data_IF_898778758986
#
_entry.id   IF_898778758986
#
_cell.length_a   1.000
_cell.length_b   1.000
_cell.length_c   1.000
_cell.angle_alpha   90.00
_cell.angle_beta   90.00
_cell.angle_gamma   90.00
#
_symmetry.space_group_name_H-M   'P 1'
#
loop_
_entity.id
_entity.type
_entity.pdbx_description
1 polymer ?
#
# COMPACT_ATOMS: atom_id res chain seq x y z
N UNK A 1 2.04 -5.96 -60.90
CA UNK A 1 0.86 -6.12 -59.79
C UNK A 1 0.96 -5.36 -59.47
N UNK A 2 -0.39 -4.91 -58.16
CA UNK A 2 -0.70 -3.93 -57.10
C UNK A 2 0.35 -3.78 -56.76
N UNK A 3 1.17 -4.67 -56.05
CA UNK A 3 2.43 -4.31 -55.03
C UNK A 3 3.85 -3.79 -55.37
N UNK A 4 3.53 -3.36 -56.80
CA UNK A 4 4.99 -3.00 -57.89
C UNK A 4 4.61 -1.65 -57.88
N UNK A 5 2.98 -1.49 -58.14
CA UNK A 5 2.61 0.15 -58.71
C UNK A 5 2.34 0.79 -57.71
N UNK A 6 2.14 0.38 -56.11
CA UNK A 6 2.02 0.22 -54.42
C UNK A 6 3.16 0.36 -53.49
N UNK A 7 4.17 0.02 -54.18
CA UNK A 7 5.65 0.03 -53.63
C UNK A 7 5.66 0.61 -52.12
N UNK A 8 4.81 1.95 -52.59
CA UNK A 8 5.33 2.98 -51.46
C UNK A 8 4.59 3.26 -50.03
N UNK A 9 3.75 2.47 -50.67
CA UNK A 9 2.14 2.75 -49.71
C UNK A 9 3.13 1.94 -48.02
N UNK A 10 3.25 0.97 -47.89
CA UNK A 10 3.83 0.65 -46.55
C UNK A 10 5.01 1.12 -45.89
N UNK A 11 6.26 1.48 -46.69
CA UNK A 11 7.37 2.33 -45.99
C UNK A 11 6.51 3.88 -45.43
N UNK A 12 5.53 4.01 -45.88
CA UNK A 12 4.95 5.85 -46.17
C UNK A 12 4.29 5.52 -44.91
N UNK A 13 3.33 4.60 -44.90
CA UNK A 13 2.34 4.41 -43.65
C UNK A 13 3.09 4.03 -42.04
N UNK A 14 4.04 3.55 -42.55
CA UNK A 14 5.24 3.14 -41.20
C UNK A 14 5.67 4.33 -40.86
N UNK A 15 6.54 4.89 -41.83
CA UNK A 15 7.15 6.15 -42.11
C UNK A 15 5.76 7.30 -40.86
N UNK A 16 4.51 7.44 -41.12
CA UNK A 16 3.64 8.45 -40.52
C UNK A 16 3.48 8.20 -39.33
N UNK A 17 3.22 6.68 -39.22
CA UNK A 17 2.92 5.72 -37.86
C UNK A 17 4.34 6.45 -37.04
N UNK A 18 5.50 6.09 -37.38
CA UNK A 18 6.79 6.14 -36.35
C UNK A 18 7.02 7.88 -36.15
N UNK A 19 5.92 8.67 -37.01
CA UNK A 19 6.42 10.39 -36.96
C UNK A 19 5.34 10.18 -35.65
N UNK A 20 4.38 10.55 -35.32
CA UNK A 20 2.93 10.23 -34.74
C UNK A 20 3.42 9.69 -33.23
N UNK A 21 4.24 8.42 -33.70
CA UNK A 21 4.69 7.87 -32.36
C UNK A 21 6.17 8.35 -31.53
N UNK A 22 6.78 9.46 -31.83
CA UNK A 22 7.79 10.23 -31.53
C UNK A 22 7.54 11.36 -31.04
N UNK A 23 5.88 11.73 -31.19
CA UNK A 23 5.37 13.02 -30.56
C UNK A 23 4.96 12.18 -29.66
N UNK A 24 4.22 11.47 -29.37
CA UNK A 24 3.37 10.79 -27.96
C UNK A 24 3.38 9.25 -28.07
N UNK A 25 4.18 8.87 -27.20
CA UNK A 25 4.19 7.44 -27.24
C UNK A 25 2.73 6.54 -27.26
N UNK A 26 1.51 7.48 -26.55
CA UNK A 26 -0.05 6.98 -26.13
C UNK A 26 -0.23 6.53 -28.08
N UNK A 27 -0.18 7.38 -28.82
CA UNK A 27 -0.03 6.57 -30.32
C UNK A 27 0.04 5.39 -31.20
N UNK A 28 1.03 4.52 -30.19
CA UNK A 28 1.10 3.21 -30.22
C UNK A 28 -0.04 2.54 -30.28
N UNK A 29 -0.90 3.01 -28.82
CA UNK A 29 -2.38 1.96 -28.48
C UNK A 29 -3.21 2.40 -29.36
N UNK A 30 -3.38 3.33 -29.49
CA UNK A 30 -4.43 4.05 -30.24
C UNK A 30 -4.45 3.45 -31.79
N UNK A 31 -3.30 3.69 -32.26
CA UNK A 31 -3.17 2.89 -34.09
C UNK A 31 -3.56 0.94 -33.57
N UNK A 32 -2.37 0.58 -32.83
CA UNK A 32 -2.77 -0.58 -32.47
C UNK A 32 -4.38 -1.50 -32.18
N UNK A 33 -4.87 -0.72 -31.68
CA UNK A 33 -6.87 -0.96 -31.63
C UNK A 33 -7.24 -0.37 -32.45
N UNK A 34 -7.22 0.64 -33.09
CA UNK A 34 -7.49 0.90 -34.56
C UNK A 34 -7.44 0.25 -35.83
N UNK A 35 -5.85 0.01 -36.24
CA UNK A 35 -5.35 -1.20 -36.89
C UNK A 35 -5.60 -2.28 -36.95
N UNK A 36 -6.09 -3.03 -35.52
CA UNK A 36 -6.08 -4.14 -35.13
C UNK A 36 -7.63 -4.82 -35.72
N UNK A 37 -9.16 -3.64 -35.19
CA UNK A 37 -9.65 -3.96 -35.58
C UNK A 37 -10.02 -3.78 -37.55
N UNK A 38 -9.26 -2.65 -37.80
CA UNK A 38 -9.55 -3.06 -39.45
C UNK A 38 -9.33 -4.20 -40.35
N UNK A 39 -7.81 -4.89 -39.48
CA UNK A 39 -7.45 -6.01 -40.17
C UNK A 39 -8.18 -6.92 -39.94
N UNK A 40 -8.67 -7.23 -38.75
CA UNK A 40 -9.52 -8.37 -38.19
C UNK A 40 -11.18 -8.11 -38.98
N UNK A 41 -11.68 -7.21 -39.34
CA UNK A 41 -13.19 -6.75 -39.91
C UNK A 41 -12.66 -7.19 -41.86
N UNK A 42 -11.77 -7.11 -42.43
CA UNK A 42 -11.53 -7.81 -43.61
C UNK A 42 -11.93 -8.88 -44.15
N UNK A 43 -12.54 -8.61 -44.77
CA UNK A 43 -13.28 -9.93 -45.69
C UNK A 43 -12.08 -10.76 -47.03
N UNK A 44 -11.61 -9.96 -47.64
CA UNK A 44 -10.47 -10.29 -48.48
C UNK A 44 -8.91 -10.27 -48.41
N UNK A 45 -8.94 -10.99 -47.47
CA UNK A 45 -7.48 -11.37 -46.32
C UNK A 45 -6.25 -11.62 -47.26
N UNK A 46 -6.35 -11.77 -49.00
CA UNK A 46 -5.12 -11.70 -49.25
C UNK A 46 -5.08 -10.84 -50.55
N UNK A 47 -5.87 -10.07 -50.02
CA UNK A 47 -5.68 -8.50 -51.05
C UNK A 47 -4.36 -7.72 -50.59
N UNK A 48 -3.97 -6.85 -51.40
CA UNK A 48 -2.40 -6.61 -51.41
C UNK A 48 -2.61 -5.36 -50.56
N UNK A 49 -3.68 -4.58 -50.01
CA UNK A 49 -3.85 -3.64 -49.33
C UNK A 49 -4.40 -4.54 -47.68
N UNK A 50 -4.91 -5.81 -47.44
CA UNK A 50 -5.11 -6.35 -46.43
C UNK A 50 -3.76 -7.30 -46.04
N UNK A 51 -2.94 -6.72 -47.12
CA UNK A 51 -1.80 -8.06 -46.73
C UNK A 51 -0.42 -6.89 -46.00
N UNK A 52 -0.64 -5.33 -46.40
CA UNK A 52 0.16 -4.29 -46.24
C UNK A 52 -0.53 -4.11 -44.65
N UNK A 53 -1.38 -3.71 -44.62
CA UNK A 53 -2.17 -3.25 -43.20
C UNK A 53 -1.77 -4.84 -42.16
N UNK A 54 -1.56 -5.49 -42.94
CA UNK A 54 -1.18 -6.55 -41.63
C UNK A 54 0.25 -6.65 -41.40
N UNK A 55 1.00 -6.12 -42.33
CA UNK A 55 2.41 -5.93 -42.50
C UNK A 55 2.20 -4.98 -41.59
N UNK A 56 1.90 -3.91 -41.30
CA UNK A 56 1.68 -2.44 -40.70
C UNK A 56 1.25 -3.08 -39.22
N UNK A 57 0.48 -3.44 -39.23
CA UNK A 57 0.10 -4.30 -37.46
C UNK A 57 0.93 -4.53 -36.70
N UNK A 58 1.91 -5.47 -37.46
CA UNK A 58 3.03 -6.36 -37.24
C UNK A 58 4.09 -5.40 -36.23
N UNK A 59 4.24 -4.18 -37.22
CA UNK A 59 4.98 -3.21 -36.89
C UNK A 59 4.43 -2.44 -35.52
N UNK A 60 3.28 -1.90 -35.72
CA UNK A 60 2.46 -1.38 -34.44
C UNK A 60 2.47 -2.27 -33.34
N UNK A 61 2.47 -3.41 -33.41
CA UNK A 61 2.16 -4.05 -32.37
C UNK A 61 3.57 -4.18 -31.43
N UNK A 62 4.58 -4.38 -31.95
CA UNK A 62 6.07 -4.22 -31.91
C UNK A 62 6.29 -3.08 -31.15
N UNK A 63 6.07 -1.72 -31.81
CA UNK A 63 6.20 -0.65 -30.61
C UNK A 63 5.08 -0.25 -29.80
N UNK A 64 4.20 -0.81 -29.89
CA UNK A 64 3.48 -0.90 -28.72
C UNK A 64 3.63 -1.55 -27.07
N UNK A 65 4.35 -3.03 -28.00
CA UNK A 65 5.07 -4.08 -27.05
C UNK A 65 6.67 -2.97 -26.25
N UNK A 66 7.36 -1.98 -26.84
CA UNK A 66 8.36 -1.33 -27.24
C UNK A 66 7.88 -0.55 -25.37
N UNK A 67 6.82 0.44 -26.00
CA UNK A 67 6.20 0.87 -25.20
C UNK A 67 6.00 0.67 -23.48
N UNK A 68 5.35 -0.59 -23.32
CA UNK A 68 5.14 -1.23 -22.77
C UNK A 68 6.33 -1.76 -21.60
N UNK A 69 7.46 -2.05 -22.27
CA UNK A 69 8.39 -2.72 -21.73
C UNK A 69 9.48 -1.52 -20.89
N UNK A 70 9.20 -0.03 -21.63
CA UNK A 70 10.13 0.82 -21.36
C UNK A 70 9.03 1.52 -20.03
N UNK A 71 7.49 1.67 -20.14
CA UNK A 71 6.95 1.53 -18.81
C UNK A 71 8.05 0.18 -17.31
N UNK A 72 7.89 -0.47 -17.87
CA UNK A 72 8.72 -1.84 -16.96
C UNK A 72 9.26 -1.43 -16.39
N UNK A 73 10.50 -1.08 -17.25
CA UNK A 73 11.59 -0.40 -17.52
C UNK A 73 12.22 0.75 -16.18
N UNK A 74 11.39 1.65 -16.73
CA UNK A 74 11.20 2.94 -15.73
C UNK A 74 10.42 2.40 -14.25
N UNK A 75 9.99 1.59 -13.85
CA UNK A 75 9.58 0.69 -12.63
C UNK A 75 10.71 0.51 -12.14
N UNK A 76 11.67 -0.81 -12.26
CA UNK A 76 12.58 -1.44 -11.80
C UNK A 76 13.66 -0.54 -11.67
N UNK A 77 14.19 0.52 -12.71
CA UNK A 77 14.93 1.67 -12.60
C UNK A 77 14.85 2.59 -12.20
N UNK A 78 13.74 3.02 -11.27
CA UNK A 78 13.27 3.96 -10.22
C UNK A 78 14.39 4.66 -9.70
N UNK A 79 15.05 6.29 -9.68
CA UNK A 79 15.81 6.60 -8.78
C UNK A 79 14.95 6.96 -7.38
N UNK A 80 15.24 7.01 -6.12
CA UNK A 80 14.94 7.13 -5.12
C UNK A 80 16.02 8.16 -4.08
N UNK A 81 15.29 9.04 -4.19
CA UNK A 81 15.79 10.34 -2.86
C UNK A 81 16.28 9.47 -1.56
N UNK A 82 17.72 9.30 -1.36
CA UNK A 82 17.83 9.08 -0.16
C UNK A 82 18.03 10.05 1.00
N UNK A 83 17.80 11.14 0.55
CA UNK A 83 18.01 12.68 1.36
C UNK A 83 17.69 12.45 2.49
N UNK A 84 15.60 12.52 1.69
CA UNK A 84 14.79 12.89 2.18
C UNK A 84 13.65 12.03 2.75
N UNK A 85 12.45 12.20 3.24
CA UNK A 85 11.18 11.19 3.35
C UNK A 85 10.84 10.60 1.77
N UNK A 86 10.33 9.54 1.91
CA UNK A 86 9.70 8.95 0.72
C UNK A 86 8.46 8.83 0.76
N UNK A 87 7.83 9.47 -0.07
CA UNK A 87 6.42 10.06 0.07
C UNK A 87 5.66 8.40 -1.24
N UNK A 88 4.34 8.99 -2.24
CA UNK A 88 4.11 8.45 -3.04
C UNK A 88 4.83 7.80 -4.31
N UNK A 89 5.66 6.78 -4.33
CA UNK A 89 6.71 6.31 -5.49
C UNK A 89 6.20 7.35 -6.82
N UNK A 90 6.98 7.70 -7.64
CA UNK A 90 6.68 7.62 -9.16
C UNK A 90 6.11 7.03 -9.85
N UNK A 91 6.19 6.00 -10.09
CA UNK A 91 5.51 5.16 -10.69
C UNK A 91 4.41 4.31 -10.39
N UNK A 92 3.90 4.92 -9.16
CA UNK A 92 2.61 4.51 -8.22
C UNK A 92 1.40 5.47 -8.71
N UNK A 93 2.10 7.03 -8.42
CA UNK A 93 1.44 8.48 -8.99
C UNK A 93 1.21 8.29 -10.67
N UNK A 94 2.02 8.05 -11.41
CA UNK A 94 2.11 7.92 -12.66
C UNK A 94 1.20 7.12 -13.10
N UNK A 95 1.05 5.81 -12.60
CA UNK A 95 0.06 4.45 -12.99
C UNK A 95 -1.51 5.17 -13.03
N UNK A 96 -1.88 5.58 -12.64
CA UNK A 96 -3.45 6.65 -12.75
C UNK A 96 -3.47 6.72 -14.04
N UNK A 97 -3.12 7.83 -14.52
CA UNK A 97 -2.83 8.66 -15.68
C UNK A 97 -2.33 7.71 -16.68
N UNK A 98 -1.91 6.89 -16.76
CA UNK A 98 -1.82 5.85 -17.79
C UNK A 98 -2.65 5.02 -17.99
N UNK A 99 -3.04 4.21 -16.88
CA UNK A 99 -4.18 3.24 -17.07
C UNK A 99 -5.71 3.94 -17.20
N UNK A 100 -5.86 5.34 -17.17
CA UNK A 100 -6.79 5.76 -17.39
C UNK A 100 -7.35 6.00 -18.96
N UNK A 101 -5.89 6.33 -19.52
CA UNK A 101 -5.53 6.70 -21.25
C UNK A 101 -5.90 5.49 -21.52
N UNK A 102 -5.17 4.09 -21.30
CA UNK A 102 -5.15 2.98 -21.85
C UNK A 102 -6.47 1.87 -21.83
N UNK A 103 -7.36 2.77 -20.45
CA UNK A 103 -8.69 2.10 -20.42
C UNK A 103 -9.44 2.52 -21.73
N UNK A 104 -9.49 4.38 -21.47
CA UNK A 104 -10.48 4.88 -22.33
C UNK A 104 -9.92 4.89 -24.20
N UNK A 105 -8.83 4.01 -24.14
CA UNK A 105 -8.28 3.45 -25.71
C UNK A 105 -8.83 2.22 -26.16
N UNK A 106 -8.65 1.10 -25.04
CA UNK A 106 -9.02 -0.16 -24.82
C UNK A 106 -10.62 -0.17 -24.62
N UNK A 107 -10.99 0.99 -24.90
CA UNK A 107 -12.68 0.35 -24.49
C UNK A 107 -13.64 -0.20 -25.46
N UNK A 108 -13.79 -1.53 -25.21
CA UNK A 108 -14.93 -2.17 -26.29
C UNK A 108 -13.58 -3.06 -27.58
N UNK A 109 -12.29 -3.28 -27.87
CA UNK A 109 -11.87 -3.04 -28.27
C UNK A 109 -11.52 -4.99 -27.74
N UNK A 110 -11.27 -5.91 -29.42
CA UNK A 110 -10.30 -7.21 -29.34
C UNK A 110 -9.37 -7.62 -28.91
N UNK A 111 -8.37 -6.08 -28.78
CA UNK A 111 -7.24 -6.26 -28.01
C UNK A 111 -7.18 -6.13 -26.86
N UNK A 112 -7.93 -6.18 -25.82
CA UNK A 112 -8.29 -5.93 -24.62
C UNK A 112 -7.60 -6.95 -24.12
N UNK A 113 -7.18 -8.10 -24.37
CA UNK A 113 -6.23 -9.24 -24.12
C UNK A 113 -4.73 -9.13 -23.32
N UNK A 114 -4.05 -8.10 -25.10
CA UNK A 114 -3.04 -7.48 -24.87
C UNK A 114 -2.24 -6.59 -23.65
N UNK A 115 -3.65 -5.65 -23.60
CA UNK A 115 -3.55 -4.50 -22.27
C UNK A 115 -3.65 -5.27 -20.72
N UNK A 116 -4.55 -6.60 -21.20
CA UNK A 116 -4.74 -7.02 -19.48
C UNK A 116 -3.01 -8.09 -18.83
N UNK A 117 -2.76 -8.26 -20.17
CA UNK A 117 -1.30 -9.10 -20.01
C UNK A 117 -0.02 -7.74 -19.44
N UNK A 118 -0.26 -6.95 -20.07
CA UNK A 118 0.74 -6.18 -19.74
C UNK A 118 0.23 -5.24 -18.08
N UNK A 119 -0.93 -4.76 -17.65
CA UNK A 119 -1.53 -4.81 -16.62
C UNK A 119 -0.85 -5.72 -15.61
N UNK A 120 -0.72 -6.92 -15.48
CA UNK A 120 -0.33 -7.87 -14.71
C UNK A 120 1.15 -7.84 -14.27
N UNK A 121 2.17 -7.88 -16.03
CA UNK A 121 2.95 -7.49 -15.55
C UNK A 121 3.90 -6.30 -14.73
N UNK A 122 2.85 -5.28 -14.98
CA UNK A 122 3.40 -3.71 -14.63
C UNK A 122 3.01 -3.82 -13.20
N UNK A 123 1.69 -4.56 -12.53
CA UNK A 123 1.35 -4.43 -11.28
C UNK A 123 2.38 -5.47 -10.48
N UNK A 124 2.60 -6.74 -10.61
CA UNK A 124 3.93 -7.29 -10.15
C UNK A 124 5.02 -6.78 -10.36
N UNK A 125 5.95 -6.42 -10.88
CA UNK A 125 6.76 -5.42 -10.83
C UNK A 125 6.58 -4.48 -9.91
N UNK A 126 5.65 -3.12 -10.23
CA UNK A 126 5.41 -1.97 -9.18
C UNK A 126 5.34 -3.25 -7.31
N UNK A 127 4.95 -3.82 -7.50
CA UNK A 127 4.71 -4.63 -5.98
C UNK A 127 6.18 -4.88 -5.29
N UNK A 128 6.80 -5.70 -6.22
CA UNK A 128 8.19 -5.86 -5.86
C UNK A 128 9.13 -5.07 -5.85
N UNK A 129 8.86 -3.82 -6.43
CA UNK A 129 9.76 -2.38 -6.32
C UNK A 129 9.23 -1.75 -5.19
N UNK A 130 7.86 -1.69 -4.70
CA UNK A 130 7.95 -0.88 -3.38
C UNK A 130 8.25 -1.90 -2.03
N UNK A 131 8.46 -3.03 -2.79
CA UNK A 131 8.94 -3.94 -1.47
C UNK A 131 10.42 -3.90 -1.13
N UNK A 132 11.24 -4.20 -2.56
CA UNK A 132 12.66 -3.47 -2.33
C UNK A 132 12.96 -2.15 -1.70
N UNK A 133 12.69 -1.12 -2.33
CA UNK A 133 12.58 0.37 -1.66
C UNK A 133 12.34 0.69 -0.60
N UNK A 134 11.45 0.11 -0.06
CA UNK A 134 10.70 -0.10 1.18
C UNK A 134 11.95 -0.93 2.59
N UNK A 135 12.67 -1.96 2.02
CA UNK A 135 13.60 -2.13 2.64
C UNK A 135 15.22 -1.60 2.50
N UNK A 136 15.29 -1.16 1.51
CA UNK A 136 16.49 -0.54 1.44
C UNK A 136 16.33 1.59 2.04
N UNK A 137 15.18 1.83 2.04
CA UNK A 137 15.59 3.60 2.28
C UNK A 137 15.90 3.61 3.66
N UNK A 138 16.80 4.75 3.64
CA UNK A 138 17.36 4.61 4.95
C UNK A 138 16.71 5.28 5.49
N UNK A 139 15.88 6.89 5.22
CA UNK A 139 15.48 7.67 6.36
C UNK A 139 13.61 7.80 6.64
N UNK A 140 12.99 6.90 5.76
CA UNK A 140 11.73 6.53 6.12
C UNK A 140 11.17 4.81 6.47
N UNK A 141 10.34 4.92 7.71
CA UNK A 141 10.25 3.79 7.56
C UNK A 141 9.57 2.59 6.63
N UNK A 142 10.19 1.15 6.60
CA UNK A 142 10.04 0.52 5.78
C UNK A 142 8.02 -0.22 5.37
N UNK A 143 7.40 0.29 6.53
CA UNK A 143 5.83 0.10 7.41
C UNK A 143 5.58 1.36 6.38
N UNK A 144 6.02 2.75 6.54
CA UNK A 144 5.54 3.90 6.04
C UNK A 144 5.42 3.68 5.06
N UNK A 145 6.64 3.15 3.52
CA UNK A 145 6.88 2.97 2.56
C UNK A 145 5.41 2.58 1.99
N UNK A 146 5.48 1.00 2.39
CA UNK A 146 4.50 0.07 2.22
C UNK A 146 2.85 0.59 2.44
N UNK A 147 2.78 1.09 3.26
CA UNK A 147 1.37 1.84 4.22
C UNK A 147 1.20 2.65 2.88
N UNK A 148 1.53 3.78 2.65
CA UNK A 148 1.13 4.75 1.92
C UNK A 148 1.40 4.64 0.37
N UNK A 149 2.20 3.76 -0.12
CA UNK A 149 1.87 3.34 -1.57
C UNK A 149 0.88 1.87 -1.87
N UNK A 150 1.06 1.21 -0.97
CA UNK A 150 -0.27 0.21 -1.33
C UNK A 150 -1.68 0.90 -0.40
N UNK A 151 -2.14 1.71 -0.30
CA UNK A 151 -3.35 2.44 0.46
C UNK A 151 -3.12 2.78 -0.85
N UNK A 152 -2.46 4.05 -1.52
CA UNK A 152 -2.96 5.07 -3.01
C UNK A 152 -2.97 3.59 -4.33
N UNK A 153 -2.51 2.45 -4.52
CA UNK A 153 -2.70 1.27 -5.06
C UNK A 153 -4.19 1.31 -5.02
N UNK A 154 -4.09 0.34 -3.73
CA UNK A 154 -5.76 0.23 -3.54
C UNK A 154 -6.99 1.12 -4.13
N UNK A 155 -6.67 2.10 -3.45
CA UNK A 155 -7.58 3.14 -4.22
C UNK A 155 -7.79 3.45 -5.61
N UNK A 156 -6.59 3.37 -6.39
CA UNK A 156 -6.33 3.57 -7.60
C UNK A 156 -7.49 2.59 -8.52
N UNK A 157 -6.89 1.00 -7.71
CA UNK A 157 -7.59 -0.44 -8.45
C UNK A 157 -9.40 0.12 -8.00
N UNK A 158 -9.26 0.22 -6.75
CA UNK A 158 -10.77 0.46 -6.69
C UNK A 158 -11.46 1.38 -7.60
N UNK A 159 -11.05 2.32 -8.07
CA UNK A 159 -11.91 3.42 -8.65
C UNK A 159 -11.64 2.46 -10.13
N UNK A 160 -10.96 1.83 -10.53
CA UNK A 160 -10.49 2.17 -11.99
C UNK A 160 -11.42 0.49 -12.15
N UNK A 161 -11.79 -0.32 -11.05
CA UNK A 161 -12.62 -1.53 -11.33
C UNK A 161 -12.61 -2.45 -12.74
N UNK A 162 -11.10 -2.25 -12.72
CA UNK A 162 -10.47 -3.87 -13.80
C UNK A 162 -10.53 -4.63 -13.59
N UNK A 163 -11.33 -6.16 -13.87
CA UNK A 163 -11.89 -7.04 -13.22
C UNK A 163 -10.06 -7.91 -13.10
N UNK A 164 -9.70 -8.24 -14.15
CA UNK A 164 -8.58 -8.97 -14.04
C UNK A 164 -7.07 -8.64 -12.82
N UNK A 165 -7.55 -7.27 -12.58
CA UNK A 165 -7.06 -6.69 -11.23
C UNK A 165 -7.03 -6.96 -10.20
N UNK A 166 -8.36 -7.42 -9.64
CA UNK A 166 -9.23 -7.50 -8.61
C UNK A 166 -8.39 -8.61 -7.58
N UNK A 167 -7.23 -9.30 -7.66
CA UNK A 167 -6.46 -9.75 -7.43
C UNK A 167 -5.51 -8.94 -6.37
N UNK A 168 -5.01 -8.21 -7.25
CA UNK A 168 -3.86 -7.14 -7.14
C UNK A 168 -4.58 -6.15 -6.22
N UNK A 169 -5.97 -5.69 -6.26
CA UNK A 169 -6.65 -5.10 -5.36
C UNK A 169 -6.63 -5.57 -4.15
N UNK A 170 -7.18 -6.51 -3.96
CA UNK A 170 -7.49 -7.28 -2.78
C UNK A 170 -5.54 -7.30 -2.02
N UNK A 171 -4.60 -7.56 -2.93
CA UNK A 171 -3.26 -7.72 -2.21
C UNK A 171 -3.00 -6.48 -1.44
N UNK A 172 -2.91 -5.46 -2.12
CA UNK A 172 -2.58 -4.35 -2.05
C UNK A 172 -3.52 -3.85 -0.77
N UNK A 173 -4.69 -4.01 -0.79
CA UNK A 173 -5.60 -3.93 0.57
C UNK A 173 -4.61 -4.59 1.76
N UNK A 174 -4.53 -5.72 1.56
CA UNK A 174 -3.98 -6.71 2.88
C UNK A 174 -2.60 -5.98 3.00
N UNK A 175 -1.64 -5.49 1.83
CA UNK A 175 -0.42 -5.46 2.25
C UNK A 175 -0.69 -3.79 3.17
N UNK A 176 -1.20 -2.71 2.63
CA UNK A 176 -1.66 -1.92 3.40
C UNK A 176 -1.88 -1.93 5.46
N UNK A 177 -2.94 -2.97 5.39
CA UNK A 177 -3.16 -3.36 6.58
C UNK A 177 -1.79 -4.19 7.41
N UNK A 178 -1.45 -5.15 6.49
CA UNK A 178 0.15 -5.86 7.49
C UNK A 178 0.99 -4.57 7.85
N UNK A 179 1.17 -3.61 6.73
CA UNK A 179 2.08 -2.43 7.15
C UNK A 179 1.74 -1.62 7.72
N UNK A 180 0.35 -1.02 8.31
CA UNK A 180 -0.44 -0.12 9.18
C UNK A 180 0.08 -1.33 10.07
N UNK A 181 -0.42 -2.23 10.64
CA UNK A 181 -0.40 -3.44 11.68
C UNK A 181 0.74 -3.56 12.36
N UNK A 182 2.19 -3.43 11.71
CA UNK A 182 3.53 -3.83 11.74
C UNK A 182 4.09 -1.88 12.50
N UNK A 183 3.58 -1.30 11.71
CA UNK A 183 4.05 -0.39 12.22
C UNK A 183 3.84 0.32 13.19
N UNK A 184 2.16 0.08 13.94
CA UNK A 184 1.81 0.35 15.49
C UNK A 184 2.48 -0.89 16.22
N UNK A 185 2.82 -1.96 15.56
CA UNK A 185 3.59 -2.57 16.71
C UNK A 185 5.06 -2.24 17.27
N UNK A 186 5.50 -1.71 16.26
CA UNK A 186 7.14 -1.24 15.75
C UNK A 186 7.21 0.03 16.54
N UNK A 187 6.27 1.24 16.37
CA UNK A 187 6.30 2.35 16.64
C UNK A 187 5.66 2.90 18.23
N UNK A 188 4.42 2.17 18.87
CA UNK A 188 3.73 2.48 19.27
C UNK A 188 4.78 1.06 20.51
N UNK A 189 5.08 -0.23 19.94
CA UNK A 189 5.44 -0.77 20.66
C UNK A 189 4.86 -2.08 21.74
N UNK A 190 5.12 -1.87 22.99
CA UNK A 190 4.33 -2.43 24.26
C UNK A 190 3.65 -1.49 24.91
N UNK A 191 2.68 -0.51 24.96
CA UNK A 191 2.39 0.45 25.72
C UNK A 191 1.93 -0.62 27.56
N UNK A 192 1.98 0.28 28.18
CA UNK A 192 1.89 0.31 30.00
C UNK A 192 3.08 -0.67 30.57
N UNK A 193 4.45 -1.18 29.34
CA UNK A 193 5.59 -2.10 29.21
C UNK A 193 5.99 -2.63 31.12
N UNK A 194 5.80 -1.71 31.93
CA UNK A 194 5.87 -2.55 33.27
C UNK A 194 4.91 -3.38 33.68
N UNK A 195 3.77 -2.70 33.28
CA UNK A 195 2.56 -4.23 33.61
C UNK A 195 2.87 -4.84 32.93
N UNK A 196 3.05 -4.99 31.66
CA UNK A 196 2.92 -6.20 30.71
C UNK A 196 4.58 -7.38 31.28
N UNK A 197 5.41 -6.65 31.66
CA UNK A 197 6.07 -6.93 31.93
C UNK A 197 5.95 -7.70 33.72
N UNK A 198 4.96 -7.39 34.64
CA UNK A 198 4.48 -7.62 36.10
C UNK A 198 3.53 -8.89 35.67
N UNK A 199 3.23 -8.70 34.48
CA UNK A 199 1.75 -9.61 33.67
C UNK A 199 2.21 -10.66 33.02
N UNK A 200 3.47 -11.02 33.08
CA UNK A 200 4.04 -11.97 32.29
C UNK A 200 3.60 -13.46 32.80
N UNK A 201 2.35 -13.49 33.16
CA UNK A 201 1.74 -14.71 34.17
C UNK A 201 1.53 -15.39 33.26
N UNK A 202 1.29 -15.49 31.87
CA UNK A 202 1.43 -16.93 31.23
C UNK A 202 2.69 -17.56 31.54
N UNK A 203 4.22 -17.34 31.70
CA UNK A 203 4.69 -18.35 32.24
C UNK A 203 5.10 -18.88 33.55
N UNK A 204 3.70 -18.43 34.49
CA UNK A 204 3.56 -18.68 35.98
C UNK A 204 2.23 -19.67 35.75
N UNK A 205 1.11 -19.29 35.18
CA UNK A 205 0.31 -20.46 34.36
C UNK A 205 0.60 -21.37 34.05
N UNK A 206 1.24 -21.21 33.29
CA UNK A 206 1.99 -22.57 32.59
C UNK A 206 2.61 -23.29 33.57
N UNK A 207 3.50 -22.95 34.81
CA UNK A 207 3.62 -23.78 35.86
C UNK A 207 2.72 -24.28 36.78
N UNK A 208 1.43 -24.03 36.34
CA UNK A 208 0.58 -24.60 36.85
C UNK A 208 0.00 -24.04 38.02
N UNK A 209 0.18 -22.90 38.01
CA UNK A 209 -0.20 -21.71 39.25
C UNK A 209 -1.54 -21.39 38.90
N UNK A 210 -2.73 -21.07 39.54
CA UNK A 210 -4.15 -20.67 39.43
C UNK A 210 -4.04 -19.03 39.29
N UNK A 211 -4.73 -18.76 38.12
CA UNK A 211 -4.51 -16.97 37.97
C UNK A 211 -5.05 -16.47 39.26
N UNK A 212 -5.92 -16.75 40.62
CA UNK A 212 -6.29 -16.13 41.80
C UNK A 212 -5.23 -16.25 42.59
N UNK A 213 -4.22 -17.38 42.54
CA UNK A 213 -2.83 -17.60 43.48
C UNK A 213 -1.83 -16.61 43.19
N UNK A 214 -1.59 -16.24 42.26
CA UNK A 214 -0.83 -15.14 41.69
C UNK A 214 0.09 -14.19 42.75
N UNK A 215 -1.58 -13.70 43.01
CA UNK A 215 -1.17 -12.76 44.04
C UNK A 215 -0.76 -13.08 45.62
N UNK A 216 -0.50 -13.90 45.49
CA UNK A 216 0.43 -14.64 46.88
C UNK A 216 2.05 -14.73 46.44
N UNK A 217 2.47 -14.44 45.29
CA UNK A 217 3.56 -14.61 45.75
C UNK A 217 4.64 -13.05 45.45
N UNK A 218 5.47 -13.21 46.39
CA UNK A 218 6.26 -11.99 46.85
C UNK A 218 6.78 -11.41 45.99
N UNK A 219 6.77 -11.25 44.37
CA UNK A 219 7.14 -10.42 43.33
C UNK A 219 5.99 -9.83 42.48
N UNK A 220 4.47 -10.60 42.89
CA UNK A 220 3.85 -10.64 42.28
C UNK A 220 2.42 -10.36 43.38
N UNK A 221 2.71 -9.78 44.16
CA UNK A 221 1.58 -9.23 45.39
C UNK A 221 0.98 -7.40 44.81
N UNK A 222 0.10 -7.98 45.95
CA UNK A 222 -1.26 -6.77 45.61
C UNK A 222 0.09 -5.22 46.02
N UNK A 223 0.76 -5.15 46.86
CA UNK A 223 1.55 -4.29 47.10
C UNK A 223 2.16 -4.09 46.31
N UNK A 224 3.13 -4.65 45.12
CA UNK A 224 4.34 -4.66 44.34
C UNK A 224 3.28 -4.49 42.82
N UNK A 225 2.12 -5.32 42.57
CA UNK A 225 0.92 -4.28 41.76
C UNK A 225 0.42 -2.91 41.77
N UNK A 226 -0.02 -2.35 42.93
CA UNK A 226 -0.20 -1.14 43.63
C UNK A 226 1.44 -0.24 43.38
N UNK A 227 2.56 -0.43 43.50
CA UNK A 227 3.61 0.26 42.79
C UNK A 227 3.69 0.57 41.55
N UNK A 228 3.58 -0.29 40.79
CA UNK A 228 3.68 -1.13 39.08
C UNK A 228 2.92 0.23 38.24
N UNK A 229 1.30 0.06 38.85
CA UNK A 229 0.41 0.79 38.69
C UNK A 229 0.31 2.21 38.65
N UNK A 230 0.78 2.68 40.07
CA UNK A 230 1.19 4.12 40.18
C UNK A 230 2.57 4.71 39.52
N UNK A 231 3.11 3.95 38.18
CA UNK A 231 4.25 4.55 37.99
C UNK A 231 3.29 4.99 36.21
N UNK A 232 2.06 4.57 36.01
CA UNK A 232 1.45 5.05 34.73
C UNK A 232 0.65 6.37 35.03
N UNK A 233 0.70 7.45 35.69
CA UNK A 233 -0.31 8.35 35.78
C UNK A 233 -0.31 8.68 34.30
N UNK A 234 -1.71 9.77 34.36
CA UNK A 234 -2.61 9.96 33.06
C UNK A 234 -1.84 11.08 32.36
N UNK A 235 -1.27 12.00 32.75
CA UNK A 235 -0.46 13.08 32.90
C UNK A 235 0.68 12.31 31.77
N UNK A 236 1.37 11.63 32.28
CA UNK A 236 2.75 10.95 31.77
C UNK A 236 2.25 10.60 30.53
N UNK A 237 1.06 9.31 30.61
CA UNK A 237 0.70 9.11 29.19
C UNK A 237 -0.03 9.55 28.25
N UNK A 238 -0.08 10.58 28.96
CA UNK A 238 -0.92 11.87 27.47
C UNK A 238 0.28 12.59 27.20
N UNK A 239 1.56 12.93 27.85
CA UNK A 239 2.88 12.81 27.38
C UNK A 239 3.47 11.83 26.55
N UNK A 240 3.77 10.89 26.71
CA UNK A 240 3.60 9.72 25.67
C UNK A 240 3.50 10.28 24.45
N UNK A 241 1.47 10.05 24.22
CA UNK A 241 1.14 10.47 23.15
C UNK A 241 1.25 11.51 22.24
N UNK A 242 1.75 12.67 23.04
CA UNK A 242 2.23 13.83 22.07
C UNK A 242 3.57 13.84 21.81
N UNK A 243 4.30 12.84 22.27
CA UNK A 243 5.45 12.80 21.76
C UNK A 243 5.40 11.75 20.56
N UNK A 244 3.91 11.09 20.69
CA UNK A 244 4.01 9.81 19.64
C UNK A 244 3.67 10.08 18.30
N UNK A 245 2.97 11.56 18.74
CA UNK A 245 1.89 11.93 17.54
C UNK A 245 2.99 12.29 16.62
N UNK A 246 3.57 13.22 17.35
CA UNK A 246 5.04 14.49 16.61
C UNK A 246 5.79 13.53 15.63
N UNK A 247 6.33 12.17 16.51
CA UNK A 247 6.94 11.10 15.83
C UNK A 247 6.58 10.43 14.26
N UNK A 248 4.84 10.16 14.79
CA UNK A 248 4.28 9.56 13.43
C UNK A 248 3.67 10.86 12.47
N UNK A 249 3.65 11.98 12.65
CA UNK A 249 3.85 13.00 11.71
C UNK A 249 4.66 13.06 11.02
N UNK A 250 5.92 12.95 11.81
CA UNK A 250 7.66 13.37 11.17
C UNK A 250 7.60 12.26 10.10
N UNK A 251 7.43 10.61 10.25
CA UNK A 251 7.10 10.08 9.34
C UNK A 251 5.79 9.50 7.90
N UNK A 252 5.32 10.34 8.46
CA UNK A 252 4.32 10.22 7.14
C UNK A 252 4.58 11.48 5.94
N UNK A 253 3.85 10.96 5.07
CA UNK A 253 3.40 12.05 3.87
C UNK A 253 2.40 12.65 4.39
N UNK A 254 2.23 14.11 3.35
CA UNK A 254 0.87 14.97 3.54
C UNK A 254 0.20 14.29 2.46
N UNK A 255 0.15 13.39 1.70
CA UNK A 255 -0.18 13.14 0.17
C UNK A 255 -1.48 12.16 0.27
N UNK A 256 -1.57 11.25 1.21
CA UNK A 256 -2.72 10.65 1.82
C UNK A 256 -3.56 10.96 3.01
N UNK A 257 -2.90 11.84 3.38
CA UNK A 257 -3.83 12.10 4.85
C UNK A 257 -3.79 11.14 6.20
N UNK A 258 -2.77 10.07 5.82
CA UNK A 258 -2.75 8.78 6.56
C UNK A 258 -2.42 9.02 8.19
N UNK A 259 -2.61 10.22 8.66
CA UNK A 259 -1.82 10.50 9.85
C UNK A 259 -3.18 10.04 10.93
N UNK A 260 -4.18 10.66 10.35
CA UNK A 260 -5.65 10.41 11.21
C UNK A 260 -5.81 9.07 11.51
N UNK A 261 -5.61 7.99 10.13
CA UNK A 261 -5.68 6.35 10.53
C UNK A 261 -4.65 5.71 10.93
N UNK A 262 -3.75 6.32 10.87
CA UNK A 262 -2.59 5.55 12.12
C UNK A 262 -2.97 6.02 13.06
N UNK A 263 -3.45 7.23 13.27
CA UNK A 263 -3.54 7.59 15.08
C UNK A 263 -4.98 7.20 15.67
N UNK A 264 -5.71 6.43 14.96
CA UNK A 264 -6.94 6.19 15.48
C UNK A 264 -6.50 4.60 15.71
N UNK A 265 -5.58 3.84 14.62
CA UNK A 265 -4.88 2.35 14.67
C UNK A 265 -4.10 2.15 16.01
N UNK A 266 -3.31 3.49 16.57
CA UNK A 266 -3.15 3.53 17.85
C UNK A 266 -3.40 3.64 19.05
N UNK A 267 -4.72 4.24 19.09
CA UNK A 267 -5.86 4.28 19.77
C UNK A 267 -6.52 3.14 20.02
N UNK A 268 -6.87 2.09 19.21
CA UNK A 268 -7.59 0.85 19.57
C UNK A 268 -6.76 -0.20 19.97
N UNK A 269 -5.08 0.02 19.46
CA UNK A 269 -4.04 -0.89 19.98
C UNK A 269 -4.05 -0.59 22.08
N UNK A 270 -3.91 0.59 22.31
CA UNK A 270 -4.11 1.14 23.30
C UNK A 270 -5.15 0.63 24.13
N UNK A 271 -6.54 0.83 23.64
CA UNK A 271 -7.80 0.36 24.24
C UNK A 271 -7.53 -0.67 24.85
N UNK A 272 -6.88 -1.63 23.10
CA UNK A 272 -7.45 -3.21 23.32
C UNK A 272 -6.61 -4.17 24.55
N UNK A 273 -4.82 -3.09 25.01
CA UNK A 273 -3.96 -3.17 25.93
C UNK A 273 -4.12 -3.15 27.40
N UNK A 274 -5.05 -2.12 27.12
CA UNK A 274 -5.80 -1.48 28.88
C UNK A 274 -6.92 -2.42 28.81
N UNK A 275 -7.76 -3.02 28.14
CA UNK A 275 -8.74 -4.07 28.58
C UNK A 275 -7.92 -5.25 28.76
N UNK A 276 -7.34 -5.73 28.21
CA UNK A 276 -6.05 -7.16 29.09
C UNK A 276 -5.57 -7.31 29.82
N UNK A 277 -5.49 -5.85 30.39
CA UNK A 277 -4.09 -5.77 31.78
C UNK A 277 -5.48 -5.58 32.46
N UNK A 278 -6.45 -4.70 32.68
CA UNK A 278 -7.93 -4.65 33.31
C UNK A 278 -8.39 -5.91 33.69
N UNK A 279 -8.53 -6.65 32.76
CA UNK A 279 -9.15 -7.74 33.44
C UNK A 279 -7.90 -9.10 33.50
N UNK A 280 -6.75 -8.76 33.53
CA UNK A 280 -5.39 -9.38 34.27
C UNK A 280 -5.58 -9.08 35.76
N UNK A 281 -6.19 -7.97 36.02
CA UNK A 281 -5.96 -7.24 37.33
C UNK A 281 -7.20 -7.70 38.20
N UNK A 282 -8.29 -8.20 37.54
CA UNK A 282 -9.27 -9.04 37.90
C UNK A 282 -9.56 -9.99 38.10
N UNK A 283 -8.85 -11.02 37.14
CA UNK A 283 -8.96 -12.33 37.27
C UNK A 283 -7.88 -12.98 38.65
N UNK A 284 -6.38 -11.91 38.30
CA UNK A 284 -5.65 -12.55 39.38
C UNK A 284 -5.57 -11.66 40.90
N UNK A 285 -6.09 -10.68 40.92
CA UNK A 285 -6.59 -10.07 42.50
C UNK A 285 -7.53 -9.60 42.36
N UNK A 286 -8.79 -10.72 42.64
CA UNK A 286 -10.27 -9.92 42.93
C UNK A 286 -10.22 -9.41 44.29
N UNK A 287 -11.26 -8.49 44.25
CA UNK A 287 -11.45 -7.91 45.30
C UNK A 287 -10.44 -6.82 46.01
N UNK A 288 -9.14 -6.91 45.03
CA UNK A 288 -8.17 -5.64 45.51
C UNK A 288 -8.31 -4.36 45.43
N UNK A 289 -9.67 -4.04 44.59
CA UNK A 289 -10.10 -2.27 44.18
C UNK A 289 -8.54 -1.85 43.60
N UNK A 290 -7.92 -2.75 42.68
CA UNK A 290 -7.01 -1.63 42.46
C UNK A 290 -7.36 -1.91 40.69
N UNK A 291 -6.82 -0.70 39.96
CA UNK A 291 -7.39 -0.02 39.01
C UNK A 291 -6.39 0.78 38.31
N UNK A 292 -6.00 0.92 37.05
CA UNK A 292 -5.45 1.68 36.68
C UNK A 292 -6.06 3.18 36.67
N UNK A 293 -5.38 4.63 37.01
CA UNK A 293 -5.71 5.75 37.67
C UNK A 293 -6.52 6.57 36.51
N UNK A 294 -6.38 5.80 35.34
CA UNK A 294 -6.79 6.76 34.22
C UNK A 294 -8.08 5.69 33.89
N UNK A 295 -9.34 6.30 33.22
CA UNK A 295 -10.51 5.58 32.71
C UNK A 295 -10.22 5.63 30.88
N UNK A 296 -10.98 4.64 30.18
CA UNK A 296 -11.08 4.53 28.93
C UNK A 296 -11.31 6.02 28.05
N UNK A 297 -12.27 6.41 29.06
CA UNK A 297 -13.11 7.92 29.00
C UNK A 297 -11.71 8.99 28.30
N UNK A 298 -10.90 8.96 29.65
CA UNK A 298 -9.81 9.82 29.51
C UNK A 298 -8.78 9.51 28.31
N UNK A 299 -8.51 8.19 27.96
CA UNK A 299 -7.99 7.89 26.98
C UNK A 299 -8.30 8.34 25.40
N UNK A 300 -9.20 8.74 25.43
CA UNK A 300 -10.55 8.74 24.24
C UNK A 300 -10.33 10.27 24.13
N UNK A 301 -10.33 10.43 25.22
CA UNK A 301 -9.94 12.39 25.49
C UNK A 301 -8.43 12.73 25.27
N UNK A 302 -7.62 11.99 25.27
CA UNK A 302 -6.58 12.58 25.53
C UNK A 302 -5.96 12.31 23.83
N UNK A 303 -6.16 11.05 23.16
CA UNK A 303 -5.85 10.88 21.70
C UNK A 303 -6.88 12.16 21.16
N UNK A 304 -7.88 12.52 21.40
CA UNK A 304 -8.93 13.62 20.16
C UNK A 304 -8.13 14.92 20.70
N UNK A 305 -7.95 15.35 22.10
CA UNK A 305 -7.28 16.67 22.12
C UNK A 305 -5.91 16.40 21.67
N UNK A 306 -5.27 15.38 21.25
CA UNK A 306 -3.66 15.99 21.21
C UNK A 306 -4.20 15.97 19.75
N UNK A 307 -5.04 15.29 18.45
CA UNK A 307 -5.11 15.17 17.74
C UNK A 307 -5.96 16.91 16.95
N UNK A 308 -6.34 17.32 17.62
CA UNK A 308 -6.98 18.92 17.57
C UNK A 308 -5.97 19.86 17.80
N UNK A 309 -5.17 19.96 18.75
CA UNK A 309 -3.66 20.67 18.94
C UNK A 309 -2.79 20.94 18.04
N UNK A 310 -2.60 19.79 16.62
CA UNK A 310 -1.74 19.48 15.77
C UNK A 310 -2.95 19.69 15.15
#
# INVERSE_FOLDING_TARGET
>A
MMGDIFACIEPELIGFIQYHERMDSTYSMAVLVRLGRHVMSANDTGSFLSMTYGSALVHVKRNYDKLMHAHLKSIQEVRIVKKSKCGILPFVANFEYFAKTAEQIFKETERRTDLDKWYLKLLTVMFETIHSIASEHPKTPAEVIRMENFHHLYALLFQLKIGILDQFRKDAKQKYSEALSAYVTRYFGRPLEKLNLFFEVEAKVSQGIKESEVGYQVAFSKQELRKVTKEYHGREVKKGFDHLYKKVEKHLSEEENLLQVVWRAMQEEFIQQYKYIEDLIQRCYPGSMISLEFSIEDLLQYFSEIARSH
#
